data_IF_595357006436
#
_entry.id   IF_595357006436
#
_cell.length_a   1.000
_cell.length_b   1.000
_cell.length_c   1.000
_cell.angle_alpha   90.00
_cell.angle_beta   90.00
_cell.angle_gamma   90.00
#
_symmetry.space_group_name_H-M   'P 1'
#
loop_
_entity.id
_entity.type
_entity.pdbx_description
1 polymer ?
#
# COMPACT_ATOMS: atom_id res chain seq x y z
N UNK A 1 6.55 1.51 -22.30
CA UNK A 1 7.73 1.33 -22.59
C UNK A 1 8.13 -0.42 -21.86
N UNK A 2 8.54 -1.29 -22.66
CA UNK A 2 9.35 -2.66 -21.75
C UNK A 2 8.16 -3.74 -21.08
N UNK A 3 6.71 -3.05 -21.97
CA UNK A 3 5.71 -4.65 -22.26
C UNK A 3 5.04 -4.91 -20.27
N UNK A 4 5.65 -4.30 -19.11
CA UNK A 4 5.33 -4.85 -17.97
C UNK A 4 4.00 -3.79 -17.19
N UNK A 5 3.15 -2.73 -18.13
CA UNK A 5 2.37 -2.55 -18.13
C UNK A 5 1.26 -2.14 -19.69
N UNK A 6 -0.03 -2.32 -19.83
CA UNK A 6 -1.20 -1.90 -20.91
C UNK A 6 -1.98 -1.07 -20.21
N UNK A 7 -2.35 -0.29 -21.25
CA UNK A 7 -3.79 0.39 -21.63
C UNK A 7 -4.95 -0.73 -21.81
N UNK A 8 -6.15 -0.47 -21.27
CA UNK A 8 -7.62 -0.83 -21.43
C UNK A 8 -8.41 -0.10 -20.80
N UNK A 9 -9.72 0.49 -21.68
CA UNK A 9 -10.86 1.24 -21.86
C UNK A 9 -10.20 2.71 -20.17
N UNK A 10 -9.18 3.57 -20.79
CA UNK A 10 -8.88 4.19 -20.58
C UNK A 10 -8.16 4.35 -19.05
N UNK A 11 -8.14 2.52 -18.32
CA UNK A 11 -6.98 2.35 -17.60
C UNK A 11 -5.95 2.07 -17.82
N UNK A 12 -4.69 2.34 -16.92
CA UNK A 12 -3.39 1.88 -17.43
C UNK A 12 -2.83 0.71 -16.34
N UNK A 13 -2.77 -0.35 -16.64
CA UNK A 13 -2.61 -1.55 -15.33
C UNK A 13 -0.74 -1.92 -15.49
N UNK A 14 -0.44 -2.27 -14.46
CA UNK A 14 1.47 -3.27 -14.41
C UNK A 14 0.66 -4.62 -14.51
N UNK A 15 1.27 -5.49 -15.32
CA UNK A 15 0.98 -7.04 -15.94
C UNK A 15 2.09 -7.40 -14.85
N UNK A 16 1.59 -7.95 -13.45
CA UNK A 16 1.95 -8.82 -13.07
C UNK A 16 2.99 -9.55 -13.27
N UNK A 17 2.23 -10.93 -13.96
CA UNK A 17 3.02 -11.90 -14.75
C UNK A 17 4.12 -11.67 -15.43
N UNK A 18 4.56 -10.30 -15.88
CA UNK A 18 6.00 -9.91 -16.25
C UNK A 18 7.11 -9.20 -15.38
N UNK A 19 6.34 -9.17 -14.01
CA UNK A 19 7.70 -9.14 -12.89
C UNK A 19 7.59 -10.36 -12.48
N UNK A 20 9.00 -10.85 -12.30
CA UNK A 20 9.30 -11.86 -11.98
C UNK A 20 9.62 -12.29 -10.03
N UNK A 21 9.82 -10.85 -9.84
CA UNK A 21 10.09 -10.54 -8.25
C UNK A 21 8.47 -10.18 -7.58
N UNK A 22 7.51 -10.24 -8.09
CA UNK A 22 6.44 -9.80 -7.09
C UNK A 22 6.26 -11.10 -6.54
N UNK A 23 5.74 -10.49 -4.96
CA UNK A 23 5.54 -11.36 -3.86
C UNK A 23 6.79 -11.96 -3.00
N UNK A 24 7.87 -10.94 -3.55
CA UNK A 24 9.27 -11.04 -1.97
C UNK A 24 8.85 -10.90 -1.12
N UNK A 25 8.28 -9.83 -0.80
CA UNK A 25 8.02 -8.92 0.30
C UNK A 25 6.74 -9.97 1.29
N UNK A 26 5.94 -9.79 0.32
CA UNK A 26 5.03 -10.96 1.31
C UNK A 26 5.19 -12.25 1.44
N UNK A 27 6.38 -12.91 0.79
CA UNK A 27 6.30 -13.89 1.32
C UNK A 27 5.03 -14.84 0.61
N UNK A 28 3.80 -14.16 -0.30
CA UNK A 28 3.13 -14.72 -0.85
C UNK A 28 3.38 -15.92 -2.21
N UNK A 29 2.71 -16.79 -2.00
CA UNK A 29 2.75 -17.97 -3.52
C UNK A 29 1.93 -17.29 -4.62
N UNK A 30 1.75 -17.36 -5.61
CA UNK A 30 0.99 -16.31 -7.07
C UNK A 30 -0.27 -16.58 -6.42
N UNK A 31 -0.68 -17.78 -6.43
CA UNK A 31 -1.92 -18.43 -6.11
C UNK A 31 -2.71 -17.90 -4.70
N UNK A 32 -2.16 -17.80 -3.80
CA UNK A 32 -2.28 -17.08 -2.38
C UNK A 32 -2.14 -15.61 -2.69
N UNK A 33 -1.93 -15.02 -3.75
CA UNK A 33 -2.38 -13.43 -3.48
C UNK A 33 -3.81 -13.02 -4.39
N UNK A 34 -4.38 -14.06 -5.14
CA UNK A 34 -5.62 -14.13 -5.30
C UNK A 34 -6.87 -14.07 -4.70
N UNK A 35 -6.70 -14.68 -3.37
CA UNK A 35 -7.06 -14.97 -2.30
C UNK A 35 -7.45 -14.12 -1.13
N UNK A 36 -6.32 -13.31 -0.66
CA UNK A 36 -6.81 -12.13 -0.14
C UNK A 36 -6.71 -10.47 -0.71
N UNK A 37 -7.06 -10.19 -1.82
CA UNK A 37 -7.13 -8.97 -2.25
C UNK A 37 -8.80 -9.12 -2.55
N UNK A 38 -9.33 -8.23 -2.04
CA UNK A 38 -10.75 -7.72 -1.85
C UNK A 38 -11.18 -6.98 -3.70
N UNK A 39 -10.44 -7.28 -4.77
CA UNK A 39 -10.27 -6.51 -6.03
C UNK A 39 -11.62 -7.07 -6.63
N UNK A 40 -12.53 -6.49 -6.88
CA UNK A 40 -13.64 -6.59 -8.02
C UNK A 40 -13.08 -7.20 -9.15
N UNK A 41 -13.89 -7.91 -9.04
CA UNK A 41 -13.16 -8.54 -10.61
C UNK A 41 -13.55 -8.12 -11.85
N UNK A 42 -12.70 -7.36 -12.16
CA UNK A 42 -12.86 -6.23 -13.25
C UNK A 42 -12.66 -7.46 -14.99
N UNK A 43 -13.56 -7.49 -15.49
CA UNK A 43 -13.29 -7.90 -16.61
C UNK A 43 -12.39 -7.35 -17.88
N UNK A 44 -12.13 -6.25 -17.36
CA UNK A 44 -10.86 -5.48 -18.39
C UNK A 44 -9.52 -5.57 -18.10
N UNK A 45 -9.32 -6.52 -16.75
CA UNK A 45 -7.83 -7.06 -16.78
C UNK A 45 -7.59 -8.16 -17.31
N UNK A 46 -6.28 -7.79 -18.34
CA UNK A 46 -5.53 -9.52 -18.68
C UNK A 46 -5.64 -10.04 -17.50
N UNK A 47 -5.10 -10.10 -16.39
CA UNK A 47 -5.20 -11.10 -15.31
C UNK A 47 -5.59 -10.58 -14.10
N UNK A 48 -5.81 -11.27 -13.65
CA UNK A 48 -6.84 -10.66 -11.77
C UNK A 48 -5.43 -10.20 -11.17
N UNK A 49 -4.61 -10.38 -10.81
CA UNK A 49 -3.39 -9.75 -10.12
C UNK A 49 -2.81 -8.54 -10.72
N UNK A 50 -3.51 -8.17 -12.14
CA UNK A 50 -2.82 -6.71 -12.47
C UNK A 50 -3.42 -5.75 -11.57
N UNK A 51 -2.76 -4.17 -11.15
CA UNK A 51 -3.22 -3.30 -10.52
C UNK A 51 -3.31 -1.75 -11.60
N UNK A 52 -3.95 -1.09 -11.08
CA UNK A 52 -3.99 0.30 -11.75
C UNK A 52 -3.01 1.23 -11.32
N UNK A 53 -2.34 1.98 -12.16
CA UNK A 53 -1.72 2.39 -12.22
C UNK A 53 -2.02 4.58 -13.10
N UNK A 54 -2.88 4.05 -13.68
CA UNK A 54 -3.89 5.10 -13.84
C UNK A 54 -5.20 4.88 -14.07
N UNK A 55 -6.37 5.78 -13.78
CA UNK A 55 -7.79 5.52 -13.17
C UNK A 55 -8.28 6.50 -13.99
N UNK A 56 -9.49 6.35 -14.75
CA UNK A 56 -9.89 7.43 -15.18
C UNK A 56 -10.76 7.93 -14.26
N UNK A 57 -11.36 9.81 -13.98
CA UNK A 57 -11.87 10.28 -13.04
C UNK A 57 -13.23 11.23 -13.95
N UNK A 58 -14.43 10.96 -13.32
CA UNK A 58 -15.15 11.58 -13.28
C UNK A 58 -15.31 13.19 -13.00
N UNK A 59 -15.99 13.98 -13.11
CA UNK A 59 -16.43 15.67 -12.97
C UNK A 59 -16.13 15.75 -11.47
N UNK A 60 -16.27 15.17 -10.91
CA UNK A 60 -17.00 15.15 -9.39
C UNK A 60 -15.37 14.25 -8.96
N UNK A 61 -14.64 14.16 -9.34
CA UNK A 61 -13.20 12.95 -9.07
C UNK A 61 -11.83 14.47 -9.33
N UNK A 62 -10.61 14.14 -8.53
CA UNK A 62 -9.24 14.79 -8.64
C UNK A 62 -8.67 13.98 -9.90
N UNK A 63 -8.20 14.54 -10.85
CA UNK A 63 -7.67 14.44 -11.75
C UNK A 63 -6.94 15.52 -13.08
N UNK A 64 -6.10 15.00 -13.97
CA UNK A 64 -5.58 15.29 -14.38
C UNK A 64 -5.56 15.05 -16.18
N UNK A 65 -4.98 15.61 -17.04
CA UNK A 65 -5.29 14.88 -18.30
C UNK A 65 -4.11 14.28 -18.80
N UNK A 66 -3.70 13.05 -19.39
CA UNK A 66 -2.77 12.09 -19.91
C UNK A 66 -3.00 11.73 -21.17
N UNK A 67 -2.14 10.85 -21.60
CA UNK A 67 -2.52 10.31 -23.16
C UNK A 67 -3.62 9.39 -23.05
N UNK A 68 -3.78 8.99 -21.65
CA UNK A 68 -5.16 7.76 -21.58
C UNK A 68 -6.29 8.65 -21.14
N UNK A 69 -6.73 9.60 -21.32
CA UNK A 69 -7.60 10.97 -20.59
C UNK A 69 -7.34 11.11 -19.68
N UNK A 70 -8.46 12.09 -19.12
CA UNK A 70 -8.57 12.58 -18.11
C UNK A 70 -8.46 11.43 -16.79
N UNK A 71 -7.79 11.79 -15.74
CA UNK A 71 -7.85 11.01 -14.80
C UNK A 71 -7.32 10.96 -13.22
N UNK A 72 -6.61 9.95 -12.97
CA UNK A 72 -5.55 10.42 -11.82
C UNK A 72 -4.85 8.98 -11.25
N UNK A 73 -3.83 9.08 -10.94
CA UNK A 73 -2.76 7.72 -10.79
C UNK A 73 -3.51 6.89 -9.43
N UNK A 74 -3.16 6.02 -9.91
CA UNK A 74 -3.39 4.50 -9.07
C UNK A 74 -2.76 5.00 -7.37
N UNK A 75 -3.51 3.97 -6.11
CA UNK A 75 -2.87 4.59 -4.99
C UNK A 75 -1.46 4.29 -4.80
N UNK A 76 -0.72 3.10 -5.23
CA UNK A 76 0.63 2.94 -4.62
C UNK A 76 1.05 3.73 -5.70
N UNK A 77 0.89 4.15 -7.25
CA UNK A 77 1.72 5.15 -7.54
C UNK A 77 2.09 6.62 -6.97
N UNK A 78 0.82 6.65 -6.40
CA UNK A 78 1.72 7.78 -5.59
C UNK A 78 2.68 7.90 -4.49
N UNK A 79 2.52 6.67 -3.86
CA UNK A 79 3.87 6.73 -2.85
C UNK A 79 5.27 6.59 -3.66
N UNK A 80 4.84 5.81 -4.86
CA UNK A 80 6.48 5.81 -5.19
C UNK A 80 6.88 6.64 -6.02
N UNK A 81 5.85 7.51 -6.47
CA UNK A 81 6.80 9.25 -6.83
C UNK A 81 7.12 9.88 -6.10
N UNK A 82 6.36 10.44 -4.77
CA UNK A 82 6.80 10.75 -3.50
C UNK A 82 7.77 10.32 -2.99
N UNK A 83 8.22 8.74 -3.05
CA UNK A 83 9.29 8.48 -2.46
C UNK A 83 10.64 8.90 -3.12
N UNK A 84 10.32 8.37 -4.55
CA UNK A 84 11.64 8.63 -5.66
C UNK A 84 11.80 10.61 -5.55
N UNK A 85 10.88 11.25 -5.31
CA UNK A 85 11.39 12.90 -5.81
C UNK A 85 11.74 13.37 -4.68
N UNK A 86 11.28 13.23 -2.78
CA UNK A 86 11.60 13.76 -1.85
C UNK A 86 13.23 12.70 -1.27
N UNK A 87 12.82 11.34 -1.30
CA UNK A 87 14.24 10.62 -0.64
C UNK A 87 15.00 10.25 -1.70
N UNK A 88 14.85 10.00 -2.77
CA UNK A 88 15.86 9.00 -3.71
C UNK A 88 15.77 7.55 -3.93
N UNK A 89 16.36 7.34 -4.41
CA UNK A 89 15.86 5.74 -4.23
C UNK A 89 17.28 5.05 -5.07
N UNK A 90 17.40 3.45 -4.67
CA UNK A 90 17.10 2.99 -2.91
C UNK A 90 17.00 4.06 -1.63
N UNK A 91 15.87 4.12 -0.79
CA UNK A 91 15.92 4.45 0.37
C UNK A 91 16.07 4.09 1.48
N UNK A 92 16.41 3.94 2.74
CA UNK A 92 16.84 3.35 3.95
C UNK A 92 15.84 2.35 4.49
N UNK A 93 14.78 3.24 4.71
CA UNK A 93 13.24 2.66 5.66
C UNK A 93 12.03 2.91 5.03
N UNK A 94 11.06 1.63 4.55
CA UNK A 94 9.64 1.92 4.66
C UNK A 94 9.28 1.42 5.58
N UNK A 95 7.90 1.95 6.33
CA UNK A 95 7.30 1.53 7.10
C UNK A 95 5.74 1.66 6.80
N UNK A 96 4.43 0.97 7.38
CA UNK A 96 3.57 0.77 7.34
C UNK A 96 2.46 0.00 8.24
N UNK A 97 1.27 -0.13 8.19
CA UNK A 97 0.49 -1.52 9.10
C UNK A 97 1.18 -2.79 8.41
N UNK A 98 0.95 -4.18 9.38
CA UNK A 98 1.01 -4.96 8.62
C UNK A 98 -0.18 -5.87 7.10
N UNK A 99 -0.95 -5.09 7.09
CA UNK A 99 -2.00 -5.02 6.30
C UNK A 99 -1.17 -4.06 4.73
N UNK A 100 -0.28 -3.43 4.80
CA UNK A 100 -0.14 -2.59 3.75
C UNK A 100 1.00 -3.55 2.85
N UNK A 101 1.48 -4.69 3.51
CA UNK A 101 2.69 -5.61 3.18
C UNK A 101 2.46 -5.50 1.40
N UNK A 102 1.25 -6.39 1.49
CA UNK A 102 -0.25 -6.73 0.78
C UNK A 102 -1.13 -6.48 0.08
N UNK A 103 -1.54 -6.11 -0.76
CA UNK A 103 -0.61 -5.59 -1.70
C UNK A 103 0.26 -4.50 -1.92
N UNK A 104 -0.08 -3.11 -1.18
CA UNK A 104 0.18 -1.88 -1.15
C UNK A 104 1.76 -2.14 -1.56
N UNK A 105 2.67 -2.37 -0.45
CA UNK A 105 3.90 -1.89 -0.76
C UNK A 105 4.49 -3.63 -2.09
N UNK A 106 4.20 -4.24 -2.12
CA UNK A 106 4.44 -4.80 -3.46
C UNK A 106 4.08 -4.79 -3.86
N UNK A 107 3.03 -3.61 -4.39
CA UNK A 107 2.56 -3.23 -5.53
C UNK A 107 3.66 -1.69 -6.07
N UNK A 108 3.97 -1.33 -5.08
CA UNK A 108 5.13 0.16 -4.83
C UNK A 108 6.28 -0.47 -5.32
N UNK A 109 7.28 -1.86 -4.85
CA UNK A 109 8.22 -2.73 -5.35
C UNK A 109 8.03 -2.95 -6.55
N UNK A 110 6.97 -3.45 -7.18
CA UNK A 110 7.05 -3.75 -8.71
C UNK A 110 6.78 -2.80 -9.99
N UNK A 111 6.22 -1.35 -9.26
CA UNK A 111 6.18 -0.20 -9.84
C UNK A 111 7.52 0.45 -10.31
N UNK A 112 8.26 0.72 -8.69
CA UNK A 112 9.53 1.35 -8.92
C UNK A 112 10.54 0.44 -9.82
N UNK A 113 10.72 -0.78 -8.83
CA UNK A 113 11.98 -2.29 -9.49
C UNK A 113 11.52 -2.03 -11.23
N UNK A 114 10.66 -2.08 -11.76
CA UNK A 114 10.36 -2.21 -13.17
C UNK A 114 10.28 -0.52 -13.82
N UNK A 115 10.15 0.26 -13.34
CA UNK A 115 10.75 1.47 -13.92
C UNK A 115 12.56 1.86 -14.41
N UNK A 116 12.93 1.00 -13.28
CA UNK A 116 14.20 0.90 -12.89
C UNK A 116 15.40 -0.20 -13.87
N UNK A 117 14.31 -1.21 -14.40
CA UNK A 117 14.61 -2.02 -15.42
C UNK A 117 15.46 -3.56 -14.12
N UNK A 118 14.86 -3.46 -12.67
CA UNK A 118 15.20 -4.55 -11.58
C UNK A 118 14.70 -5.41 -11.20
N UNK A 119 14.75 -6.25 -10.64
CA UNK A 119 14.03 -7.52 -9.84
C UNK A 119 14.48 -7.61 -8.58
N UNK A 120 15.16 -6.47 -7.93
CA UNK A 120 15.31 -6.41 -6.80
C UNK A 120 15.19 -5.77 -5.57
N UNK A 121 13.81 -5.64 -4.95
CA UNK A 121 12.95 -4.80 -4.14
C UNK A 121 14.05 -3.94 -2.34
N UNK A 122 15.29 -4.63 -3.09
CA UNK A 122 15.96 -3.45 -2.44
C UNK A 122 16.46 -2.49 -2.67
N UNK A 123 16.39 -2.66 -4.46
CA UNK A 123 16.51 -1.06 -5.21
C UNK A 123 15.32 -0.28 -5.01
N UNK A 124 14.11 -0.23 -4.67
CA UNK A 124 13.51 0.43 -3.81
C UNK A 124 13.76 0.54 -2.33
N UNK A 125 13.64 0.07 -1.64
CA UNK A 125 13.70 0.11 -0.15
C UNK A 125 14.58 -0.56 0.79
N UNK A 126 15.49 -0.75 1.47
CA UNK A 126 16.34 -1.14 1.89
C UNK A 126 16.08 -2.01 3.09
N UNK A 127 15.41 -1.41 3.84
CA UNK A 127 14.59 -2.30 5.07
C UNK A 127 12.98 -2.17 5.00
N UNK A 128 12.00 -2.74 5.80
CA UNK A 128 10.92 -2.86 5.90
C UNK A 128 10.48 -3.01 7.30
N UNK A 129 9.42 -2.00 7.69
CA UNK A 129 9.03 -2.12 9.06
C UNK A 129 7.79 -2.70 8.82
N UNK A 130 7.01 -3.22 9.56
CA UNK A 130 5.55 -3.43 9.11
C UNK A 130 5.06 -3.70 11.04
N UNK A 131 3.91 -2.66 11.56
CA UNK A 131 3.23 -2.29 12.88
C UNK A 131 2.75 -3.30 13.06
N UNK A 132 2.04 -4.31 13.63
CA UNK A 132 0.80 -4.48 13.83
C UNK A 132 -0.48 -3.55 14.20
N UNK A 133 -1.82 -4.09 14.59
CA UNK A 133 -2.70 -3.58 14.74
C UNK A 133 -3.16 -3.23 16.15
N UNK A 134 -3.79 -1.67 15.77
CA UNK A 134 -4.14 -1.40 17.22
C UNK A 134 -5.88 -1.85 17.19
N UNK A 135 -5.99 -2.76 18.26
CA UNK A 135 -7.80 -3.33 18.70
C UNK A 135 -7.98 -1.90 19.72
N UNK A 136 -9.12 -2.20 20.15
CA UNK A 136 -10.01 -1.25 20.84
C UNK A 136 -11.04 -3.18 21.49
N UNK A 137 -10.83 -3.07 22.58
CA UNK A 137 -11.57 -4.42 23.20
C UNK A 137 -11.37 -5.72 22.49
N UNK A 138 -10.70 -6.12 21.57
CA UNK A 138 -9.97 -7.09 21.34
C UNK A 138 -10.71 -6.70 19.58
N UNK A 139 -11.52 -6.30 18.88
CA UNK A 139 -11.69 -5.65 18.17
C UNK A 139 -10.92 -4.96 17.08
N UNK A 140 -10.51 -4.97 15.73
CA UNK A 140 -9.83 -4.38 15.04
C UNK A 140 -10.34 -2.77 14.67
N UNK A 141 -9.78 -1.63 15.36
CA UNK A 141 -10.06 -0.40 14.88
C UNK A 141 -10.47 0.00 13.67
N UNK A 142 -11.88 0.61 13.46
CA UNK A 142 -11.97 1.19 12.16
C UNK A 142 -13.30 2.05 12.02
N UNK A 143 -13.37 2.47 11.06
CA UNK A 143 -14.27 3.62 10.72
C UNK A 143 -15.68 2.96 10.43
N UNK A 144 -16.02 1.67 10.21
CA UNK A 144 -17.22 0.86 9.92
C UNK A 144 -17.39 0.95 11.06
N UNK A 145 -16.95 0.19 12.34
CA UNK A 145 -17.08 -0.25 13.76
C UNK A 145 -17.39 0.98 14.76
N UNK A 146 -17.34 1.82 14.52
CA UNK A 146 -17.34 3.27 15.12
C UNK A 146 -15.94 3.14 16.31
N UNK A 147 -15.29 2.75 16.24
CA UNK A 147 -14.07 2.24 17.54
C UNK A 147 -13.10 2.93 17.71
N UNK A 148 -12.63 4.62 16.76
CA UNK A 148 -11.83 5.03 16.13
C UNK A 148 -11.29 5.83 17.77
N UNK A 149 -10.00 5.54 18.34
CA UNK A 149 -9.55 6.95 19.40
C UNK A 149 -8.69 7.98 18.73
N UNK A 150 -9.18 8.86 18.88
CA UNK A 150 -7.79 9.64 18.38
C UNK A 150 -7.03 10.47 19.56
N UNK A 151 -5.45 10.12 18.74
CA UNK A 151 -4.39 10.58 20.19
C UNK A 151 -5.01 11.90 20.75
N UNK A 152 -5.81 13.19 19.98
CA UNK A 152 -6.07 14.33 20.60
C UNK A 152 -7.07 14.24 21.78
N UNK A 153 -8.39 13.17 21.27
CA UNK A 153 -9.21 12.81 22.36
C UNK A 153 -8.36 12.42 23.79
N UNK A 154 -7.19 11.23 23.80
CA UNK A 154 -7.14 10.59 24.41
C UNK A 154 -6.32 12.01 25.51
N UNK A 155 -5.15 12.49 24.66
CA UNK A 155 -4.69 13.90 25.52
C UNK A 155 -5.25 14.81 26.19
N UNK A 156 -6.14 14.95 26.15
CA UNK A 156 -7.56 15.41 26.99
C UNK A 156 -7.19 15.27 28.42
N UNK A 157 -7.36 13.21 28.68
CA UNK A 157 -7.42 12.86 29.55
C UNK A 157 -6.09 12.22 30.30
N UNK A 158 -4.87 12.21 29.47
CA UNK A 158 -3.92 11.79 29.42
C UNK A 158 -2.69 11.99 29.03
N UNK A 159 -1.95 12.20 29.77
CA UNK A 159 -0.19 13.21 29.84
C UNK A 159 0.54 12.42 28.30
N UNK A 160 1.01 12.70 27.81
CA UNK A 160 1.45 12.04 26.23
C UNK A 160 2.55 11.22 26.61
N UNK A 161 3.66 11.62 27.39
CA UNK A 161 4.39 10.20 28.12
C UNK A 161 3.68 9.08 28.09
N UNK A 162 2.49 9.27 28.74
CA UNK A 162 1.41 7.82 29.52
C UNK A 162 1.56 7.46 28.28
N UNK A 163 0.55 8.02 26.95
CA UNK A 163 0.36 7.15 25.47
C UNK A 163 1.41 6.28 25.14
N UNK A 164 2.78 7.31 25.22
CA UNK A 164 3.81 6.98 24.30
C UNK A 164 4.20 5.26 25.33
N UNK A 165 4.55 5.38 26.89
CA UNK A 165 4.18 4.21 27.02
C UNK A 165 3.66 3.23 26.69
N UNK A 166 2.10 3.83 27.12
CA UNK A 166 1.22 2.37 26.44
C UNK A 166 1.19 2.15 24.86
N UNK A 167 1.83 2.68 24.08
CA UNK A 167 2.05 2.45 22.67
C UNK A 167 3.28 1.91 22.87
N UNK A 168 4.32 1.67 23.34
CA UNK A 168 5.84 1.05 23.67
C UNK A 168 5.61 -0.32 24.85
N UNK A 169 4.23 -0.66 25.06
CA UNK A 169 4.02 -1.95 26.18
C UNK A 169 4.08 -3.56 25.36
N UNK A 170 4.31 -2.62 23.93
CA UNK A 170 3.74 -4.33 23.14
C UNK A 170 4.67 -3.99 21.83
N UNK A 171 5.65 -5.02 21.91
CA UNK A 171 6.19 -5.29 20.06
C UNK A 171 5.39 -4.65 19.52
N UNK A 172 5.99 -3.73 18.58
CA UNK A 172 5.32 -3.23 16.97
C UNK A 172 4.81 -4.13 16.36
N UNK A 173 5.63 -5.61 16.37
CA UNK A 173 4.97 -6.45 15.08
C UNK A 173 3.45 -6.81 15.97
N UNK A 174 3.39 -6.82 16.73
CA UNK A 174 2.43 -7.70 17.48
C UNK A 174 1.00 -6.33 17.25
N UNK A 175 -0.07 -6.73 17.64
CA UNK A 175 -1.24 -6.42 18.13
C UNK A 175 -1.72 -5.59 19.35
N UNK A 176 -1.83 -4.32 19.36
CA UNK A 176 -1.99 -3.97 20.52
C UNK A 176 -3.42 -3.33 20.99
N UNK A 177 -3.46 -4.32 22.02
CA UNK A 177 -5.30 -3.59 22.70
C UNK A 177 -5.49 -2.72 23.18
N UNK A 178 -5.82 -1.91 22.91
CA UNK A 178 -6.05 -0.36 23.63
C UNK A 178 -7.79 -0.82 24.40
N UNK A 179 -7.85 -1.06 25.67
CA UNK A 179 -8.60 -1.00 26.86
C UNK A 179 -8.33 -0.29 27.87
N UNK A 180 -9.21 0.50 28.44
CA UNK A 180 -9.29 1.32 29.45
C UNK A 180 -8.79 0.39 31.20
#
# INVERSE_FOLDING_TARGET
EGGKAYEQDGHVFFHVPEHAAYGKLSNRAFDQQLAGSRVQVSNIKKNQQDFVLWKPSNENQPGWNSPWGFGRPGWHTECCVMSEVNLQIPFDIHGGGQDLIFPHHENEIAQTCANNNSENPEDYARYWIHNGFVTVDGEKMSKSLNNIILINDILGNYHGEVIRLALLSTHYRKSLDWNE
#
